data_IF_152212158945
#
_entry.id   IF_152212158945
#
_cell.length_a   1.000
_cell.length_b   1.000
_cell.length_c   1.000
_cell.angle_alpha   90.00
_cell.angle_beta   90.00
_cell.angle_gamma   90.00
#
_symmetry.space_group_name_H-M   'P 1'
#
loop_
_entity.id
_entity.type
_entity.pdbx_description
1 polymer ?
#
# COMPACT_ATOMS: atom_id res chain seq x y z
N UNK A 1 9.98 26.98 15.86
CA UNK A 1 10.70 27.89 15.04
C UNK A 1 10.08 28.62 14.07
N UNK A 2 10.13 29.89 13.90
CA UNK A 2 9.57 30.62 13.16
C UNK A 2 10.50 30.92 11.75
N UNK A 3 9.62 30.55 10.85
CA UNK A 3 10.70 30.83 9.40
C UNK A 3 10.49 32.11 8.99
N UNK A 4 11.45 32.95 8.33
CA UNK A 4 11.94 33.93 8.10
C UNK A 4 10.95 34.55 7.00
N UNK A 5 10.39 35.34 6.20
CA UNK A 5 9.79 35.71 5.00
C UNK A 5 10.54 35.34 3.73
N UNK A 6 11.82 35.00 3.81
CA UNK A 6 11.93 34.48 2.52
C UNK A 6 12.01 32.93 2.07
N UNK A 7 12.34 32.21 3.53
CA UNK A 7 12.39 31.07 3.95
C UNK A 7 10.44 30.48 3.62
N UNK A 8 9.62 31.33 4.17
CA UNK A 8 7.78 30.87 3.65
C UNK A 8 8.01 31.01 2.47
N UNK A 9 8.14 32.09 1.60
CA UNK A 9 8.18 31.98 0.25
C UNK A 9 8.75 30.78 -0.48
N UNK A 10 9.68 30.53 -0.18
CA UNK A 10 10.89 29.21 -0.49
C UNK A 10 9.81 27.96 -0.62
N UNK A 11 9.46 27.80 0.49
CA UNK A 11 8.67 26.39 0.76
C UNK A 11 7.33 26.88 0.02
N UNK A 12 6.54 27.73 0.07
CA UNK A 12 5.18 27.98 -0.55
C UNK A 12 5.66 27.85 -2.08
N UNK A 13 6.73 28.50 -2.73
CA UNK A 13 6.83 27.95 -4.07
C UNK A 13 6.83 26.10 -4.36
N UNK A 14 8.04 25.98 -3.61
CA UNK A 14 7.98 24.13 -2.92
C UNK A 14 6.79 23.78 -3.25
N UNK A 15 6.19 23.92 -2.07
CA UNK A 15 4.31 23.11 -2.34
C UNK A 15 3.40 23.47 -3.47
N UNK A 16 3.62 24.65 -3.93
CA UNK A 16 2.92 25.07 -5.28
C UNK A 16 3.94 24.06 -6.60
N UNK A 17 4.73 23.87 -6.56
CA UNK A 17 5.90 23.13 -8.01
C UNK A 17 5.17 21.45 -7.63
N UNK A 18 4.93 21.13 -6.09
CA UNK A 18 5.12 19.65 -6.29
C UNK A 18 2.96 19.47 -5.69
N UNK A 19 2.34 19.97 -5.86
CA UNK A 19 0.69 20.24 -5.37
C UNK A 19 0.48 18.94 -5.60
N UNK A 20 0.73 18.52 -7.02
CA UNK A 20 -0.37 17.28 -7.74
C UNK A 20 1.07 16.22 -7.27
N UNK A 21 1.36 16.11 -6.60
CA UNK A 21 2.32 14.76 -6.23
C UNK A 21 1.83 14.59 -4.66
N UNK A 22 1.63 15.77 -3.53
CA UNK A 22 1.25 15.98 -2.45
C UNK A 22 -0.20 15.63 -2.13
N UNK A 23 -0.95 14.63 -2.40
CA UNK A 23 -2.13 13.70 -2.67
C UNK A 23 -2.61 12.92 -1.59
N UNK A 24 -3.88 13.02 -0.98
CA UNK A 24 -4.11 11.62 -0.67
C UNK A 24 -4.33 10.69 -1.24
N UNK A 25 -4.44 10.44 -2.16
CA UNK A 25 -4.84 9.69 -3.71
C UNK A 25 -3.54 8.48 -3.64
N UNK A 26 -3.84 7.81 -3.66
CA UNK A 26 -2.23 7.02 -4.07
C UNK A 26 -1.86 7.12 -5.40
N UNK A 27 -0.74 6.97 -5.39
CA UNK A 27 -0.03 7.01 -6.64
C UNK A 27 -0.01 5.90 -7.79
N UNK A 28 -0.23 5.48 -8.80
CA UNK A 28 -0.21 4.47 -9.63
C UNK A 28 1.51 4.00 -9.85
N UNK A 29 2.06 2.92 -9.58
CA UNK A 29 3.19 2.79 -10.09
C UNK A 29 3.29 2.11 -11.47
N UNK A 30 3.76 1.99 -12.44
CA UNK A 30 3.71 1.66 -13.47
C UNK A 30 5.24 0.97 -14.14
N UNK A 31 5.90 0.87 -13.12
CA UNK A 31 7.52 0.58 -13.30
C UNK A 31 7.87 -1.20 -12.96
N UNK A 32 6.76 -1.82 -12.15
CA UNK A 32 6.66 -2.92 -11.85
C UNK A 32 5.17 -3.38 -11.09
N UNK A 33 5.33 -4.96 -11.73
CA UNK A 33 4.13 -5.93 -11.35
C UNK A 33 4.41 -6.80 -10.92
N UNK A 34 4.01 -6.76 -9.50
CA UNK A 34 3.93 -8.23 -8.55
C UNK A 34 3.17 -9.75 -9.40
N UNK A 35 3.94 -10.51 -9.15
CA UNK A 35 2.76 -11.84 -9.40
C UNK A 35 3.19 -12.61 -8.46
N UNK A 36 1.88 -13.21 -8.02
CA UNK A 36 1.88 -14.13 -6.62
C UNK A 36 2.19 -15.49 -7.27
N UNK A 37 3.70 -16.13 -6.76
CA UNK A 37 3.24 -17.72 -6.61
C UNK A 37 2.31 -18.21 -5.83
N UNK A 38 1.71 -19.52 -6.40
CA UNK A 38 0.54 -19.57 -5.25
C UNK A 38 0.78 -21.06 -5.35
N UNK A 39 1.50 -22.01 -4.46
CA UNK A 39 1.68 -23.56 -4.76
C UNK A 39 0.26 -23.93 -3.82
N UNK A 40 -0.37 -24.14 -4.33
CA UNK A 40 -2.00 -24.70 -3.86
C UNK A 40 -2.66 -25.69 -5.17
N UNK A 41 -2.30 -26.57 -4.31
CA UNK A 41 -3.58 -27.61 -5.13
C UNK A 41 -5.04 -27.56 -5.72
N UNK A 42 -5.59 -26.74 -4.65
CA UNK A 42 -7.08 -26.65 -4.16
C UNK A 42 -7.42 -25.19 -4.06
N UNK A 43 -8.40 -25.03 -4.32
CA UNK A 43 -9.15 -23.22 -3.97
C UNK A 43 -8.74 -22.96 -2.61
N UNK A 44 -8.39 -21.92 -2.09
CA UNK A 44 -8.66 -21.30 -0.81
C UNK A 44 -9.52 -20.29 -0.94
N UNK A 45 -10.80 -20.93 -0.14
CA UNK A 45 -11.59 -20.07 0.61
C UNK A 45 -11.83 -19.78 2.31
N UNK A 46 -11.87 -19.08 2.63
CA UNK A 46 -12.21 -18.29 3.98
C UNK A 46 -12.65 -16.89 4.05
N UNK A 47 -14.23 -17.15 4.59
CA UNK A 47 -15.02 -15.87 4.40
C UNK A 47 -14.93 -15.38 5.70
N UNK A 48 -14.90 -14.07 5.60
CA UNK A 48 -15.33 -12.40 6.48
C UNK A 48 -15.64 -13.08 7.64
N UNK A 49 -15.86 -12.57 9.09
CA UNK A 49 -17.11 -12.51 9.77
C UNK A 49 -17.73 -11.48 9.55
N UNK A 50 -18.67 -11.44 10.22
CA UNK A 50 -19.94 -10.60 9.50
C UNK A 50 -19.44 -8.86 10.25
N UNK A 51 -19.72 -8.22 9.82
CA UNK A 51 -19.17 -6.94 9.97
C UNK A 51 -20.42 -5.94 10.85
N UNK A 52 -19.80 -5.70 12.17
CA UNK A 52 -20.77 -4.77 13.21
C UNK A 52 -21.67 -3.76 12.18
N UNK A 53 -22.77 -3.58 12.72
CA UNK A 53 -23.92 -3.47 12.19
C UNK A 53 -23.25 -1.48 11.97
N UNK A 54 -22.77 -1.14 13.21
CA UNK A 54 -22.67 0.23 12.98
C UNK A 54 -20.94 0.38 12.54
N UNK A 55 -20.15 -0.39 11.66
CA UNK A 55 -18.67 -0.22 10.92
C UNK A 55 -19.41 -0.42 9.40
N UNK A 56 -20.58 -0.67 9.05
CA UNK A 56 -21.18 -1.33 7.72
C UNK A 56 -21.20 0.09 6.88
N UNK A 57 -21.29 1.07 7.66
CA UNK A 57 -20.93 2.42 6.27
C UNK A 57 -19.99 2.71 6.14
N UNK A 58 -19.19 3.18 7.05
CA UNK A 58 -17.64 3.26 7.34
C UNK A 58 -16.94 2.59 6.52
N UNK A 59 -17.73 1.14 6.38
CA UNK A 59 -16.24 0.08 5.69
C UNK A 59 -17.15 0.00 4.20
N UNK A 60 -17.78 0.32 3.93
CA UNK A 60 -18.65 0.22 2.52
C UNK A 60 -18.19 2.14 1.49
N UNK A 61 -18.11 2.68 1.98
CA UNK A 61 -17.28 4.12 1.93
C UNK A 61 -16.21 3.96 1.72
N UNK A 62 -15.14 3.12 2.33
CA UNK A 62 -13.78 3.15 2.20
C UNK A 62 -13.21 2.02 1.35
N UNK A 63 -14.26 1.04 0.62
CA UNK A 63 -14.52 0.02 -0.62
C UNK A 63 -14.71 0.68 -1.64
N UNK A 64 -15.86 1.68 -1.65
CA UNK A 64 -16.08 2.39 -2.94
C UNK A 64 -15.16 3.21 -3.42
N UNK A 65 -14.63 3.95 -2.27
CA UNK A 65 -12.99 4.61 -2.97
C UNK A 65 -12.18 3.95 -3.35
N UNK A 66 -11.67 3.12 -2.58
CA UNK A 66 -10.53 2.44 -3.33
C UNK A 66 -10.63 1.42 -4.87
N UNK A 67 -12.41 1.31 -4.68
CA UNK A 67 -12.67 1.31 -6.11
C UNK A 67 -12.30 2.12 -7.10
N UNK A 68 -13.10 3.72 -7.07
CA UNK A 68 -13.04 5.30 -7.28
C UNK A 68 -11.50 5.11 -7.69
N UNK A 69 -10.55 4.90 -6.79
CA UNK A 69 -8.73 5.31 -6.87
C UNK A 69 -8.15 4.50 -7.82
N UNK A 70 -9.04 2.92 -8.26
CA UNK A 70 -8.63 2.27 -8.79
C UNK A 70 -7.62 0.83 -8.95
N UNK A 71 -7.87 0.87 -7.27
CA UNK A 71 -7.21 -0.40 -6.23
C UNK A 71 -7.25 -1.56 -5.89
N UNK A 72 -9.00 -1.61 -6.32
CA UNK A 72 -9.82 -2.85 -6.09
C UNK A 72 -10.57 -3.05 -7.38
N UNK A 73 -10.67 -4.09 -7.94
CA UNK A 73 -11.41 -4.47 -8.85
C UNK A 73 -12.67 -5.64 -8.37
N UNK A 74 -13.61 -6.01 -9.39
CA UNK A 74 -14.39 -7.34 -9.27
C UNK A 74 -14.06 -8.22 -9.89
N UNK A 75 -13.86 -9.54 -9.10
CA UNK A 75 -13.49 -10.46 -9.54
C UNK A 75 -14.32 -11.76 -9.62
N UNK A 76 -13.99 -12.90 -9.98
CA UNK A 76 -14.22 -14.08 -10.39
C UNK A 76 -13.77 -15.28 -9.29
N UNK A 77 -12.28 -14.86 -9.04
CA UNK A 77 -11.66 -15.95 -8.40
C UNK A 77 -12.29 -16.80 -7.48
N UNK A 78 -11.76 -18.14 -7.76
CA UNK A 78 -11.89 -19.00 -6.94
C UNK A 78 -11.15 -18.98 -5.64
N UNK A 79 -10.26 -18.40 -5.32
CA UNK A 79 -10.04 -17.50 -4.03
C UNK A 79 -10.30 -16.58 -3.16
N UNK A 80 -11.06 -16.77 -1.86
CA UNK A 80 -11.56 -15.60 -0.86
C UNK A 80 -10.88 -15.43 0.33
N UNK A 81 -10.37 -14.60 0.42
CA UNK A 81 -9.64 -14.22 1.77
C UNK A 81 -10.82 -13.51 2.27
N UNK A 82 -10.63 -13.30 3.50
CA UNK A 82 -11.22 -12.47 4.77
C UNK A 82 -10.81 -11.19 4.77
N UNK A 83 -11.80 -10.40 5.11
CA UNK A 83 -11.46 -8.89 5.06
C UNK A 83 -10.68 -8.09 6.63
N UNK A 84 -10.50 -9.10 7.00
CA UNK A 84 -10.08 -9.16 8.52
C UNK A 84 -8.44 -8.82 8.85
N UNK A 85 -8.05 -9.64 7.38
CA UNK A 85 -6.08 -10.05 7.35
C UNK A 85 -6.05 -10.61 8.67
N UNK A 86 -6.95 -11.67 9.45
CA UNK A 86 -6.33 -12.94 10.31
C UNK A 86 -6.00 -13.86 9.50
N UNK A 87 -5.98 -14.12 8.12
CA UNK A 87 -5.66 -15.04 7.40
C UNK A 87 -4.53 -14.93 6.17
N UNK A 88 -4.30 -13.21 6.55
CA UNK A 88 -2.81 -13.24 5.78
C UNK A 88 -1.48 -14.48 6.03
N UNK A 89 -1.67 -14.79 7.32
CA UNK A 89 -0.75 -15.78 7.61
C UNK A 89 -1.07 -16.97 7.35
N UNK A 90 -2.09 -17.56 6.60
CA UNK A 90 -2.47 -19.31 6.20
C UNK A 90 -1.94 -18.79 4.75
N UNK A 91 -2.33 -17.51 4.19
CA UNK A 91 -1.61 -17.61 2.64
C UNK A 91 -0.47 -17.01 2.36
N UNK A 92 0.79 -16.86 3.61
CA UNK A 92 2.03 -16.41 3.34
C UNK A 92 3.16 -17.71 3.16
N UNK A 93 2.47 -19.00 3.68
CA UNK A 93 3.35 -20.16 3.58
C UNK A 93 3.12 -20.89 1.91
N UNK A 94 2.00 -20.32 1.10
CA UNK A 94 1.67 -21.12 0.21
C UNK A 94 2.26 -20.07 -0.93
N UNK A 95 2.80 -18.88 -0.75
CA UNK A 95 3.64 -18.08 -1.23
C UNK A 95 4.69 -18.58 -1.92
N UNK A 96 5.48 -18.86 -2.58
CA UNK A 96 6.74 -18.89 -2.63
C UNK A 96 7.89 -17.63 -2.41
N UNK A 97 8.57 -17.92 -1.52
CA UNK A 97 9.51 -16.88 -1.17
C UNK A 97 10.43 -15.90 -1.92
N UNK A 98 9.64 -14.57 -1.99
CA UNK A 98 10.51 -13.38 -2.96
C UNK A 98 11.43 -13.26 -1.73
N UNK A 99 12.74 -13.37 -2.61
CA UNK A 99 14.10 -13.23 -2.25
C UNK A 99 15.01 -11.85 -2.61
N UNK A 100 13.92 -11.01 -3.05
CA UNK A 100 14.66 -9.39 -2.58
C UNK A 100 15.32 -8.95 -1.42
N UNK A 101 16.35 -8.68 -1.69
CA UNK A 101 17.39 -8.50 -0.51
C UNK A 101 17.47 -7.13 -0.40
N UNK A 102 16.63 -6.33 0.79
CA UNK A 102 17.01 -5.03 1.11
C UNK A 102 18.34 -4.87 1.61
N UNK A 103 19.38 -4.11 1.50
CA UNK A 103 20.70 -3.29 2.02
C UNK A 103 20.20 -3.76 3.34
N UNK A 104 21.15 -3.37 4.35
CA UNK A 104 21.01 -3.62 5.27
C UNK A 104 21.07 -1.67 6.02
N UNK A 105 20.29 -1.53 6.75
CA UNK A 105 20.58 -0.30 7.56
C UNK A 105 21.98 0.66 7.74
N UNK A 106 22.63 -0.21 7.98
CA UNK A 106 24.25 0.58 8.13
C UNK A 106 24.85 0.64 7.17
N UNK A 107 24.46 -0.18 6.17
CA UNK A 107 25.20 -0.21 4.64
C UNK A 107 24.38 0.95 3.93
N UNK A 108 23.10 1.17 3.78
CA UNK A 108 22.34 2.59 3.59
C UNK A 108 23.11 3.83 4.05
N UNK A 109 23.12 3.74 5.30
CA UNK A 109 23.72 5.11 6.01
C UNK A 109 25.03 5.44 5.72
N UNK A 110 26.01 4.22 5.30
CA UNK A 110 27.52 4.70 4.94
C UNK A 110 27.56 5.37 3.64
N UNK A 111 26.45 5.15 3.09
CA UNK A 111 26.67 5.79 1.28
C UNK A 111 26.45 7.37 1.45
N UNK A 112 25.73 8.06 2.72
CA UNK A 112 25.76 9.02 3.35
C UNK A 112 26.60 9.94 4.37
N UNK A 113 27.86 9.34 4.20
CA UNK A 113 28.99 9.77 4.84
C UNK A 113 29.91 9.69 4.18
N UNK A 114 29.84 11.15 3.47
CA UNK A 114 30.45 11.26 2.39
C UNK A 114 29.51 12.70 1.65
N UNK A 115 28.45 13.13 1.95
CA UNK A 115 27.58 13.86 1.47
C UNK A 115 27.56 15.16 1.78
N UNK A 116 28.45 16.55 1.30
CA UNK A 116 28.95 17.68 1.76
C UNK A 116 28.01 18.10 0.78
#
# INVERSE_FOLDING_TARGET
TSLSASEQNELYQVLLRYKDHLTTRPGKCNLFTYRFQVNADKPIVSYSRPIPFALRPAVREQIQQIIEDGILEFSTSPVLNPLDGSEQRSLNPIHGPDHERTTSINALLQRFHGAR
#
